data_IF_906969630378
#
_entry.id   IF_906969630378
#
_cell.length_a   1.000
_cell.length_b   1.000
_cell.length_c   1.000
_cell.angle_alpha   90.00
_cell.angle_beta   90.00
_cell.angle_gamma   90.00
#
_symmetry.space_group_name_H-M   'P 1'
#
loop_
_entity.id
_entity.type
_entity.pdbx_description
1 polymer ?
#
# COMPACT_ATOMS: atom_id res chain seq x y z
N UNK A 1 10.14 0.04 2.76
CA UNK A 1 8.40 -0.31 2.90
C UNK A 1 8.35 1.21 3.67
N UNK A 2 8.90 0.98 5.04
CA UNK A 2 7.99 1.96 6.30
C UNK A 2 7.88 3.65 5.81
N UNK A 3 9.04 3.70 5.22
CA UNK A 3 9.27 5.40 5.21
C UNK A 3 8.72 5.69 3.86
N UNK A 4 8.49 4.91 2.75
CA UNK A 4 7.62 5.15 2.01
C UNK A 4 6.22 5.27 1.89
N UNK A 5 5.19 4.56 2.82
CA UNK A 5 4.24 4.59 3.22
C UNK A 5 3.90 5.51 4.29
N UNK A 6 4.69 5.85 4.86
CA UNK A 6 4.69 7.22 5.75
C UNK A 6 4.67 8.79 4.68
N UNK A 7 5.99 8.55 3.53
CA UNK A 7 5.67 9.40 2.79
C UNK A 7 4.60 9.39 2.11
N UNK A 8 4.14 8.87 1.42
CA UNK A 8 2.74 8.56 0.32
C UNK A 8 1.53 9.14 1.33
N UNK A 9 1.35 8.76 2.63
CA UNK A 9 0.42 9.30 3.44
C UNK A 9 0.71 10.75 3.62
N UNK A 10 1.52 11.44 3.47
CA UNK A 10 1.69 12.78 3.71
C UNK A 10 1.32 13.60 2.36
N UNK A 11 1.90 12.94 1.31
CA UNK A 11 1.84 13.71 0.34
C UNK A 11 0.04 13.51 -0.07
N UNK A 12 -1.10 12.46 0.35
CA UNK A 12 -2.40 11.85 0.09
C UNK A 12 -3.22 13.18 1.03
N UNK A 13 -2.59 13.72 2.19
CA UNK A 13 -2.92 14.70 3.13
C UNK A 13 -2.99 16.05 2.46
N UNK A 14 -2.20 16.20 1.55
CA UNK A 14 -2.53 17.28 0.27
C UNK A 14 -4.21 17.69 -0.10
N UNK A 15 -4.78 18.58 0.37
CA UNK A 15 -6.33 18.91 -0.66
C UNK A 15 -6.23 18.81 -1.52
N UNK A 16 -5.18 19.49 -2.52
CA UNK A 16 -4.85 19.80 -3.78
C UNK A 16 -3.98 19.09 -4.67
N UNK A 17 -3.86 18.08 -4.37
CA UNK A 17 -2.97 16.98 -5.04
C UNK A 17 -3.68 16.23 -6.64
N UNK A 18 -2.69 17.26 -7.12
CA UNK A 18 -2.89 16.31 -8.94
C UNK A 18 -3.25 14.79 -8.89
N UNK A 19 -3.66 14.72 -9.86
CA UNK A 19 -3.72 12.75 -10.14
C UNK A 19 -2.53 12.20 -10.78
N UNK A 20 -1.37 13.07 -11.34
CA UNK A 20 -0.42 12.28 -11.64
C UNK A 20 0.34 12.17 -10.72
N UNK A 21 0.15 12.69 -9.03
CA UNK A 21 1.21 12.04 -8.14
C UNK A 21 0.15 10.73 -7.42
N UNK A 22 -1.09 10.97 -7.66
CA UNK A 22 -2.04 9.64 -6.97
C UNK A 22 -1.63 8.50 -8.19
N UNK A 23 -0.85 8.70 -8.94
CA UNK A 23 -0.84 7.62 -10.59
C UNK A 23 0.91 7.07 -10.14
N UNK A 24 1.52 7.77 -9.53
CA UNK A 24 2.82 7.69 -9.25
C UNK A 24 2.59 7.37 -7.48
N UNK A 25 2.18 7.29 -7.06
CA UNK A 25 2.11 6.31 -5.77
C UNK A 25 1.86 5.48 -5.69
N UNK A 26 0.70 4.96 -6.81
CA UNK A 26 -0.17 3.93 -6.94
C UNK A 26 0.91 3.03 -7.41
N UNK A 27 1.59 3.55 -8.57
CA UNK A 27 2.61 2.69 -9.56
C UNK A 27 3.53 2.26 -8.44
N UNK A 28 4.03 2.73 -7.77
CA UNK A 28 5.20 2.33 -7.13
C UNK A 28 4.74 1.01 -5.76
N UNK A 29 3.37 1.40 -4.74
CA UNK A 29 2.65 0.35 -4.32
C UNK A 29 2.80 -0.92 -5.03
N UNK A 30 1.81 -0.74 -6.33
CA UNK A 30 2.02 -2.07 -6.89
C UNK A 30 3.39 -2.73 -7.91
N UNK A 31 3.91 -2.03 -7.78
CA UNK A 31 4.98 -2.76 -8.10
C UNK A 31 6.26 -3.25 -7.39
N UNK A 32 6.29 -2.43 -5.35
CA UNK A 32 6.63 -3.35 -4.98
C UNK A 32 6.25 -4.20 -3.82
N UNK A 33 7.58 -5.13 -4.34
CA UNK A 33 7.45 -6.76 -3.48
C UNK A 33 7.46 -6.45 -1.79
N UNK A 34 7.73 -5.22 -1.61
CA UNK A 34 7.94 -4.99 0.15
C UNK A 34 6.50 -4.48 0.61
N UNK A 35 5.84 -3.76 -0.30
CA UNK A 35 4.25 -3.70 0.31
C UNK A 35 3.25 -5.07 -0.42
N UNK A 36 3.36 -5.72 -1.99
CA UNK A 36 2.24 -6.39 -1.54
C UNK A 36 3.43 -7.96 -2.32
N UNK A 37 3.78 -8.81 -1.66
CA UNK A 37 4.57 -10.27 -1.92
C UNK A 37 3.96 -10.82 -2.86
N UNK A 38 2.90 -10.80 -2.82
CA UNK A 38 2.02 -11.71 -4.34
C UNK A 38 0.65 -10.79 -4.62
N UNK A 39 0.26 -11.32 -6.08
CA UNK A 39 -0.74 -10.35 -6.44
C UNK A 39 -2.23 -10.68 -6.09
N UNK A 40 -1.82 -11.80 -5.39
CA UNK A 40 -3.50 -11.71 -4.71
C UNK A 40 -3.72 -10.97 -3.63
N UNK A 41 -2.74 -10.28 -3.27
CA UNK A 41 -3.09 -9.12 -1.94
C UNK A 41 -3.19 -8.16 -2.63
N UNK A 42 -2.55 -7.73 -3.93
CA UNK A 42 -3.56 -6.33 -4.84
C UNK A 42 -4.16 -6.40 -4.91
N UNK A 43 -5.02 -8.11 -5.46
CA UNK A 43 -6.98 -8.17 -5.28
C UNK A 43 -7.40 -7.14 -4.36
N UNK A 44 -6.69 -7.67 -3.32
CA UNK A 44 -7.59 -6.90 -1.99
C UNK A 44 -7.60 -5.52 -1.92
N UNK A 45 -6.35 -4.91 -2.36
CA UNK A 45 -6.01 -3.52 -2.45
C UNK A 45 -6.98 -2.78 -3.29
N UNK A 46 -6.42 -3.47 -4.64
CA UNK A 46 -7.97 -3.13 -5.89
C UNK A 46 -9.21 -2.40 -5.56
N UNK A 47 -9.71 -3.83 -4.99
CA UNK A 47 -10.94 -3.59 -4.75
C UNK A 47 -11.31 -3.09 -3.45
N UNK A 48 -10.47 -2.69 -2.57
CA UNK A 48 -10.63 -1.66 -1.61
C UNK A 48 -10.38 0.13 -1.81
N UNK A 49 -9.88 0.45 -2.67
CA UNK A 49 -9.00 1.24 -2.99
C UNK A 49 -10.00 1.86 -4.38
N UNK A 50 -10.40 1.01 -5.22
CA UNK A 50 -10.68 1.52 -6.35
C UNK A 50 -12.06 0.60 -7.04
N UNK A 51 -12.62 -0.08 -6.09
CA UNK A 51 -13.67 -1.05 -6.20
C UNK A 51 -13.40 -1.58 -7.82
N UNK A 52 -12.51 -2.27 -7.60
CA UNK A 52 -11.79 -2.75 -9.05
C UNK A 52 -11.26 -4.32 -8.85
N UNK A 53 -12.31 -4.73 -9.34
CA UNK A 53 -12.10 -6.61 -9.94
C UNK A 53 -11.39 -6.78 -11.12
N UNK A 54 -10.23 -7.14 -11.33
CA UNK A 54 -9.54 -7.13 -12.84
C UNK A 54 -9.18 -9.12 -13.08
N UNK A 55 -9.78 -9.20 -14.20
CA UNK A 55 -9.71 -10.69 -14.95
C UNK A 55 -8.38 -11.41 -14.36
N UNK A 56 -8.37 -12.86 -14.53
CA UNK A 56 -7.05 -13.83 -14.13
C UNK A 56 -5.71 -12.71 -14.84
N UNK A 57 -6.46 -13.04 -15.81
CA UNK A 57 -5.04 -12.80 -17.08
C UNK A 57 -4.09 -11.64 -16.87
N UNK A 58 -5.26 -10.00 -16.38
CA UNK A 58 -4.34 -8.96 -15.45
C UNK A 58 -3.75 -9.57 -14.58
N UNK A 59 -4.32 -9.91 -13.75
CA UNK A 59 -4.04 -10.22 -12.31
C UNK A 59 -2.82 -11.08 -12.52
N UNK A 60 -2.17 -11.80 -13.40
CA UNK A 60 -0.96 -12.73 -13.32
C UNK A 60 0.13 -11.49 -13.98
N UNK A 61 0.17 -10.48 -14.53
CA UNK A 61 0.83 -9.28 -14.30
C UNK A 61 1.15 -7.77 -13.61
N UNK A 62 1.85 -7.90 -12.97
CA UNK A 62 1.74 -6.51 -11.94
C UNK A 62 2.49 -5.38 -12.87
N UNK A 63 2.94 -5.36 -14.12
CA UNK A 63 3.03 -4.19 -14.80
C UNK A 63 1.64 -4.06 -15.84
N UNK A 64 1.18 -5.24 -15.77
CA UNK A 64 -0.14 -4.71 -16.94
C UNK A 64 -1.39 -4.34 -15.66
N UNK A 65 -1.70 -4.79 -14.35
CA UNK A 65 -2.53 -4.25 -13.01
C UNK A 65 -1.84 -2.56 -13.09
N UNK A 66 -0.60 -2.77 -12.80
CA UNK A 66 -0.13 -0.99 -12.82
C UNK A 66 -0.92 0.03 -14.13
N UNK A 67 -0.60 0.01 -15.38
CA UNK A 67 -0.85 0.12 -16.55
C UNK A 67 -2.90 0.48 -16.74
N UNK A 68 -3.23 -0.62 -16.26
CA UNK A 68 -4.90 -0.38 -16.06
C UNK A 68 -5.05 0.45 -14.97
N UNK A 69 -4.55 0.52 -13.47
CA UNK A 69 -5.04 1.54 -12.49
C UNK A 69 -4.50 2.32 -12.67
N UNK A 70 -3.82 2.75 -13.22
CA UNK A 70 -2.96 4.38 -13.43
C UNK A 70 -3.99 4.83 -14.80
N UNK A 71 -4.52 4.03 -15.73
CA UNK A 71 -5.52 4.57 -16.22
C UNK A 71 -6.85 4.67 -15.66
N UNK A 72 -6.88 3.86 -15.27
CA UNK A 72 -8.36 4.33 -14.42
C UNK A 72 -8.49 5.57 -13.62
N UNK A 73 -7.26 5.63 -12.36
CA UNK A 73 -6.83 7.14 -11.87
C UNK A 73 -6.88 8.52 -12.78
N UNK A 74 -6.35 7.93 -14.19
CA UNK A 74 -6.15 9.10 -14.83
C UNK A 74 -7.68 9.57 -15.35
N UNK A 75 -8.15 8.89 -15.79
CA UNK A 75 -9.99 8.66 -16.12
C UNK A 75 -10.96 9.34 -15.63
N UNK A 76 -10.49 9.45 -13.97
CA UNK A 76 -11.42 9.47 -13.13
C UNK A 76 -12.13 10.69 -12.79
N UNK A 77 -13.08 11.02 -12.41
CA UNK A 77 -14.33 12.32 -12.92
C UNK A 77 -13.62 12.83 -11.12
N UNK A 78 -13.71 14.25 -10.77
CA UNK A 78 -13.25 15.06 -9.31
C UNK A 78 -13.96 14.31 -8.19
N UNK A 79 -14.83 13.80 -8.32
CA UNK A 79 -15.93 12.58 -7.14
C UNK A 79 -14.83 11.45 -6.86
N UNK A 80 -14.40 10.64 -7.82
CA UNK A 80 -14.16 9.76 -7.81
C UNK A 80 -12.46 9.00 -7.47
N UNK A 81 -11.81 10.35 -8.02
CA UNK A 81 -10.65 10.64 -7.57
C UNK A 81 -10.50 10.98 -6.11
N UNK A 82 -11.35 11.65 -5.51
CA UNK A 82 -11.40 12.34 -3.99
C UNK A 82 -11.73 11.05 -3.18
N UNK A 83 -12.92 10.12 -3.43
CA UNK A 83 -12.93 8.82 -2.77
C UNK A 83 -11.83 8.01 -3.09
N UNK A 84 -10.57 7.44 -4.14
CA UNK A 84 -9.84 6.52 -4.37
C UNK A 84 -9.05 7.32 -3.65
N UNK A 85 -8.37 8.55 -3.56
CA UNK A 85 -7.82 9.44 -2.25
C UNK A 85 -7.96 9.37 -0.87
N UNK A 86 -9.15 9.24 -0.24
CA UNK A 86 -9.65 9.18 0.96
C UNK A 86 -9.33 7.37 1.20
N UNK A 87 -9.62 6.63 0.71
CA UNK A 87 -9.50 5.05 0.63
C UNK A 87 -8.05 4.65 0.32
N UNK A 88 -7.24 5.26 -0.06
CA UNK A 88 -5.97 5.01 -0.12
C UNK A 88 -5.22 5.70 0.86
N UNK A 89 -5.62 6.78 1.99
CA UNK A 89 -5.04 7.41 2.73
C UNK A 89 -5.51 6.41 3.95
N UNK A 90 -6.19 5.75 3.77
CA UNK A 90 -6.75 4.88 5.16
C UNK A 90 -6.30 3.66 5.24
N UNK A 91 -6.06 2.90 3.71
CA UNK A 91 -4.97 1.97 3.29
C UNK A 91 -4.15 1.53 3.49
N UNK A 92 -3.04 3.31 3.15
CA UNK A 92 -1.67 3.61 3.82
C UNK A 92 -1.89 3.46 5.57
N UNK A 93 -2.72 4.54 6.29
CA UNK A 93 -2.51 4.77 7.39
C UNK A 93 -3.11 2.88 8.03
N UNK A 94 -3.56 1.99 7.84
CA UNK A 94 -3.18 1.09 8.15
C UNK A 94 -2.11 0.32 8.43
N UNK A 95 -1.45 0.40 6.80
CA UNK A 95 -0.34 -0.46 6.61
C UNK A 95 0.92 0.28 7.59
N UNK A 96 0.71 1.24 7.56
CA UNK A 96 1.57 1.68 8.72
C UNK A 96 1.39 1.23 10.32
N UNK A 97 0.38 1.04 10.58
CA UNK A 97 0.05 0.88 12.05
C UNK A 97 0.41 -0.67 11.88
N UNK A 98 -0.13 -1.26 10.79
CA UNK A 98 0.03 -2.73 11.16
C UNK A 98 1.81 -3.02 10.66
N UNK A 99 2.90 -2.03 10.53
CA UNK A 99 4.26 -2.46 10.13
C UNK A 99 4.96 -2.14 11.64
N UNK A 100 3.88 -0.88 12.79
CA UNK A 100 4.61 -0.59 13.67
C UNK A 100 4.69 -2.03 14.59
N UNK A 101 3.27 -2.51 14.56
CA UNK A 101 2.64 -3.68 15.78
C UNK A 101 3.64 -4.97 15.41
N UNK A 102 4.24 -5.35 14.33
CA UNK A 102 5.50 -6.52 13.57
C UNK A 102 6.56 -5.61 14.33
N UNK A 103 7.07 -4.63 14.13
CA UNK A 103 8.34 -4.77 14.90
C UNK A 103 8.30 -4.33 16.20
N UNK A 104 7.57 -3.70 16.82
CA UNK A 104 7.40 -3.79 18.24
C UNK A 104 7.26 -5.04 18.96
N UNK A 105 6.31 -5.41 17.95
CA UNK A 105 6.81 -7.22 18.49
C UNK A 105 7.85 -8.47 18.17
N UNK A 106 8.36 -7.83 17.56
CA UNK A 106 10.13 -8.69 17.40
C UNK A 106 10.51 -7.92 18.91
N UNK A 107 11.18 -6.56 19.06
CA UNK A 107 12.25 -6.30 20.12
C UNK A 107 11.43 -6.94 21.45
N UNK A 108 10.46 -6.70 21.56
CA UNK A 108 9.73 -7.74 22.93
C UNK A 108 10.47 -9.53 22.59
N UNK A 109 10.65 -9.53 21.44
CA UNK A 109 10.88 -11.31 22.06
C UNK A 109 12.42 -11.08 21.57
N UNK A 110 13.38 -10.41 21.56
CA UNK A 110 14.61 -10.51 21.64
C UNK A 110 15.37 -10.51 23.29
N UNK A 111 14.32 -10.05 24.23
CA UNK A 111 14.69 -9.25 25.23
C UNK A 111 14.78 -10.54 26.12
N UNK A 112 13.80 -11.20 26.13
CA UNK A 112 13.63 -12.89 26.74
C UNK A 112 14.89 -13.90 25.82
N UNK A 113 15.49 -13.98 25.08
CA UNK A 113 16.86 -14.34 24.79
C UNK A 113 17.58 -14.43 25.56
N UNK A 114 18.20 -13.23 25.45
CA UNK A 114 19.28 -12.94 26.66
C UNK A 114 19.29 -13.17 28.09
N UNK A 115 18.20 -13.75 28.69
CA UNK A 115 18.03 -14.39 30.19
C UNK A 115 18.96 -15.82 30.10
N UNK A 116 18.31 -16.62 29.10
CA UNK A 116 18.66 -17.93 29.07
C UNK A 116 19.83 -18.14 28.48
N UNK A 117 20.59 -17.50 27.79
CA UNK A 117 22.09 -18.10 27.74
C UNK A 117 22.99 -17.66 28.57
N UNK A 118 23.16 -17.13 29.90
CA UNK A 118 24.37 -16.20 30.52
C UNK A 118 23.89 -17.64 32.12
N UNK A 119 23.60 -18.97 31.89
CA UNK A 119 23.60 -20.01 32.65
C UNK A 119 24.54 -21.15 32.22
N UNK A 120 25.82 -21.10 32.09
CA UNK A 120 26.56 -22.32 32.04
C UNK A 120 27.95 -21.55 33.08
#
# INVERSE_FOLDING_TARGET
MYRNLVLFRNELKNNKMPKYKMEGIVSEMLISRDIFKKNSEIKNFLNYVFDLDYKDYVMKSRTLIVARTVKTIHNSEETEYNLYKKKLMVFTSKAIEDWKDREGSKENRNEFNGWINNRK
#
